data_IF_784833353209
#
_entry.id   IF_784833353209
#
_cell.length_a   1.000
_cell.length_b   1.000
_cell.length_c   1.000
_cell.angle_alpha   90.00
_cell.angle_beta   90.00
_cell.angle_gamma   90.00
#
_symmetry.space_group_name_H-M   'P 1'
#
loop_
_entity.id
_entity.type
_entity.pdbx_description
1 polymer ?
#
# COMPACT_ATOMS: atom_id res chain seq x y z
N UNK A 1 -2.28 -12.74 -4.48
CA UNK A 1 -1.40 -11.61 -5.65
C UNK A 1 -2.18 -10.41 -5.27
N UNK A 2 -0.99 -9.52 -5.53
CA UNK A 2 -1.61 -7.76 -5.33
C UNK A 2 -2.63 -7.47 -6.15
N UNK A 3 -3.68 -6.73 -5.59
CA UNK A 3 -5.11 -6.16 -6.10
C UNK A 3 -4.16 -4.26 -5.70
N UNK A 4 -4.40 -3.94 -7.29
CA UNK A 4 -4.51 -2.09 -7.37
C UNK A 4 -5.94 -1.26 -6.26
N UNK A 5 -6.21 -1.02 -5.98
CA UNK A 5 -6.84 -0.25 -4.49
C UNK A 5 -7.05 1.06 -4.94
N UNK A 6 -6.11 1.96 -5.26
CA UNK A 6 -6.07 3.31 -5.30
C UNK A 6 -4.87 4.17 -6.04
N UNK A 7 -5.16 5.02 -6.59
CA UNK A 7 -3.95 5.64 -7.87
C UNK A 7 -4.21 6.80 -7.77
N UNK A 8 -3.52 7.77 -6.90
CA UNK A 8 -3.23 9.24 -7.35
C UNK A 8 -2.31 9.72 -8.18
N UNK A 9 -1.63 8.74 -9.15
CA UNK A 9 -1.09 9.31 -10.15
C UNK A 9 0.22 9.75 -10.00
N UNK A 10 0.59 9.53 -8.48
CA UNK A 10 2.38 9.45 -8.35
C UNK A 10 2.20 8.29 -7.43
N UNK A 11 1.63 8.04 -6.19
CA UNK A 11 1.45 6.63 -5.91
C UNK A 11 0.11 6.06 -6.19
N UNK A 12 0.50 4.98 -5.49
CA UNK A 12 -0.58 3.80 -5.44
C UNK A 12 -0.70 2.86 -4.37
N UNK A 13 -2.15 2.49 -4.30
CA UNK A 13 -2.50 1.67 -2.80
C UNK A 13 -2.52 0.50 -3.96
N UNK A 14 -2.05 -0.77 -2.94
CA UNK A 14 -2.69 -2.12 -3.05
C UNK A 14 -3.03 -2.70 -2.20
N UNK A 15 -3.63 -4.20 -2.53
CA UNK A 15 -4.20 -5.15 -0.88
C UNK A 15 -2.72 -6.01 -1.40
N UNK A 16 -2.29 -6.44 0.11
CA UNK A 16 -1.83 -8.18 -0.25
C UNK A 16 -2.38 -8.83 0.60
N UNK A 17 -2.09 -10.34 0.96
CA UNK A 17 -2.52 -11.09 2.32
C UNK A 17 -1.08 -11.90 2.54
N UNK A 18 -1.33 -11.93 3.74
CA UNK A 18 0.14 -12.84 4.13
C UNK A 18 -0.83 -13.98 5.50
N UNK A 19 -0.24 -14.87 5.68
CA UNK A 19 -0.54 -15.71 6.81
C UNK A 19 0.26 -15.69 8.07
N UNK A 20 -0.59 -15.31 9.12
CA UNK A 20 0.04 -14.98 10.35
C UNK A 20 -0.08 -16.29 11.31
N UNK A 21 1.44 -16.86 11.36
CA UNK A 21 1.46 -18.65 11.77
C UNK A 21 1.47 -18.09 13.43
N UNK A 22 1.84 -17.06 14.06
CA UNK A 22 1.87 -16.54 15.69
C UNK A 22 0.24 -16.86 16.24
N UNK A 23 -1.10 -16.75 15.43
CA UNK A 23 -2.20 -17.06 15.74
C UNK A 23 -2.82 -18.14 14.58
N UNK A 24 -2.28 -19.46 14.75
CA UNK A 24 -3.16 -20.03 14.19
C UNK A 24 -3.38 -20.05 12.67
N UNK A 25 -1.89 -19.49 11.90
CA UNK A 25 -2.35 -19.60 10.31
C UNK A 25 -3.70 -18.67 10.22
N UNK A 26 -4.14 -17.62 10.36
CA UNK A 26 -4.88 -16.69 9.90
C UNK A 26 -4.63 -15.80 8.71
N UNK A 27 -5.47 -15.92 7.68
CA UNK A 27 -5.04 -15.02 6.62
C UNK A 27 -5.63 -13.70 7.50
N UNK A 28 -4.23 -12.33 6.84
CA UNK A 28 -4.55 -11.38 7.21
C UNK A 28 -4.56 -10.04 6.01
N UNK A 29 -5.24 -9.46 5.86
CA UNK A 29 -4.78 -8.75 4.95
C UNK A 29 -4.28 -7.06 4.64
N UNK A 30 -3.32 -6.54 4.55
CA UNK A 30 -2.57 -4.97 4.66
C UNK A 30 -2.53 -4.23 3.13
N UNK A 31 -1.99 -2.87 3.22
CA UNK A 31 -2.37 -2.59 2.02
C UNK A 31 -1.02 -1.85 2.38
N UNK A 32 -0.31 -2.04 0.71
CA UNK A 32 1.00 -1.44 0.84
C UNK A 32 1.39 -0.12 -0.28
N UNK A 33 2.31 0.93 -0.20
CA UNK A 33 1.89 1.44 -0.83
C UNK A 33 3.48 2.00 -2.12
N UNK A 34 3.50 1.92 -3.51
CA UNK A 34 4.44 1.93 -4.30
C UNK A 34 4.26 3.19 -4.98
N UNK A 35 5.67 3.60 -5.83
CA UNK A 35 5.46 4.44 -6.64
C UNK A 35 4.53 4.46 -7.81
N UNK A 36 4.21 4.87 -8.45
CA UNK A 36 3.12 4.67 -9.50
C UNK A 36 4.50 4.78 -11.06
N UNK A 37 4.14 3.37 -11.55
CA UNK A 37 5.52 3.47 -12.73
C UNK A 37 6.47 2.72 -12.27
N UNK A 38 6.94 2.51 -10.83
CA UNK A 38 7.96 1.83 -10.37
C UNK A 38 7.72 0.84 -9.49
N UNK A 39 6.82 -0.08 -10.16
CA UNK A 39 6.87 -0.99 -8.54
C UNK A 39 8.22 -2.30 -8.67
N UNK A 40 8.99 -2.15 -9.45
CA UNK A 40 10.03 -2.82 -8.99
C UNK A 40 11.09 -2.20 -7.91
N UNK A 41 10.61 -0.64 -7.25
CA UNK A 41 11.00 -0.15 -6.04
C UNK A 41 10.64 -0.20 -4.39
N UNK A 42 9.78 -1.17 -5.18
CA UNK A 42 9.66 -2.27 -3.50
C UNK A 42 8.33 -0.96 -3.14
N UNK A 43 8.01 -1.71 -1.69
CA UNK A 43 7.02 -1.16 -1.27
C UNK A 43 7.30 0.03 0.24
N UNK A 44 6.79 0.87 -0.08
CA UNK A 44 7.30 2.46 0.75
C UNK A 44 6.68 2.69 2.52
N UNK A 45 5.62 2.06 2.43
CA UNK A 45 4.72 2.24 3.51
C UNK A 45 4.01 1.08 3.72
N UNK A 46 3.38 0.37 4.72
CA UNK A 46 2.03 -0.63 4.58
C UNK A 46 1.39 -0.18 5.69
N UNK A 47 -0.05 -0.46 5.89
CA UNK A 47 -0.91 -0.50 6.79
C UNK A 47 -1.99 -1.18 6.57
N UNK A 48 -2.76 -1.64 7.89
CA UNK A 48 -3.84 -2.51 7.46
C UNK A 48 -5.46 -1.90 7.38
N UNK A 49 -5.28 -0.33 7.83
CA UNK A 49 -6.31 0.27 7.24
C UNK A 49 -5.98 1.09 5.95
N UNK A 50 -7.16 0.84 5.39
CA UNK A 50 -6.94 1.10 3.49
C UNK A 50 -7.30 2.91 3.58
N UNK A 51 -7.93 3.45 4.33
CA UNK A 51 -7.87 5.12 4.16
C UNK A 51 -7.04 5.51 4.84
N UNK A 52 -6.29 5.25 5.58
CA UNK A 52 -5.01 5.62 6.24
C UNK A 52 -3.99 5.35 4.91
N UNK A 53 -3.59 4.39 4.58
CA UNK A 53 -2.95 4.60 3.86
C UNK A 53 -3.20 5.16 2.22
N UNK A 54 -4.35 5.60 1.78
CA UNK A 54 -4.87 6.94 1.29
C UNK A 54 -4.32 8.00 1.32
N UNK A 55 -4.93 8.44 2.42
CA UNK A 55 -4.43 9.44 2.43
C UNK A 55 -2.82 9.81 2.65
N UNK A 56 -2.09 8.83 3.20
CA UNK A 56 -0.31 8.80 3.68
C UNK A 56 0.01 9.09 1.74
N UNK A 57 -0.80 8.48 0.92
CA UNK A 57 -0.39 8.10 -0.70
C UNK A 57 -0.90 9.43 -1.13
N UNK A 58 -1.21 10.37 -0.81
CA UNK A 58 -1.79 11.66 -0.86
C UNK A 58 -0.78 12.53 -0.64
N UNK A 59 -0.52 12.69 1.01
CA UNK A 59 0.23 13.26 1.30
C UNK A 59 1.62 13.37 1.05
N UNK A 60 2.60 12.15 0.38
CA UNK A 60 3.35 12.24 -0.79
C UNK A 60 3.16 12.34 -1.59
N UNK A 61 2.36 12.73 -2.52
CA UNK A 61 2.33 13.20 -3.63
C UNK A 61 2.27 14.23 -3.32
N UNK A 62 1.49 14.84 -2.04
CA UNK A 62 1.76 16.72 -2.34
C UNK A 62 3.04 17.09 -2.18
N UNK A 63 3.95 16.09 -1.54
CA UNK A 63 5.74 16.22 -1.12
C UNK A 63 6.05 16.61 -2.25
N UNK A 64 5.83 15.51 -3.41
CA UNK A 64 6.37 15.40 -4.45
C UNK A 64 6.49 16.70 -5.53
N UNK A 65 4.97 17.17 -5.32
CA UNK A 65 4.85 18.39 -6.33
C UNK A 65 4.99 19.59 -5.72
N UNK A 66 5.91 19.54 -4.91
CA UNK A 66 6.16 21.39 -4.37
C UNK A 66 7.25 21.62 -5.18
#
# INVERSE_FOLDING_TARGET
MDNLVYDNGSYYVYSFTWINRLKGNNICTAYGIKRTGRPQDGMIFSHTNLDYCKKIADDYKKTMEV
#
